data_IF_254185854522
#
_entry.id   IF_254185854522
#
_cell.length_a   1.000
_cell.length_b   1.000
_cell.length_c   1.000
_cell.angle_alpha   90.00
_cell.angle_beta   90.00
_cell.angle_gamma   90.00
#
_symmetry.space_group_name_H-M   'P 1'
#
loop_
_entity.id
_entity.type
_entity.pdbx_description
1 polymer ?
#
# COMPACT_ATOMS: atom_id res chain seq x y z
N UNK A 1 -0.65 6.09 8.81
CA UNK A 1 -2.02 6.86 9.04
C UNK A 1 -2.96 5.98 7.88
N UNK A 2 -3.68 5.28 8.96
CA UNK A 2 -4.91 4.66 8.31
C UNK A 2 -5.96 5.38 7.47
N UNK A 3 -6.64 6.42 7.93
CA UNK A 3 -7.05 7.07 8.02
C UNK A 3 -6.94 7.86 6.07
N UNK A 4 -5.54 8.29 6.23
CA UNK A 4 -5.76 9.42 4.77
C UNK A 4 -5.69 7.98 3.93
N UNK A 5 -5.22 6.87 4.01
CA UNK A 5 -5.11 5.82 2.56
C UNK A 5 -6.61 5.90 2.58
N UNK A 6 -7.40 5.81 3.28
CA UNK A 6 -8.81 5.97 2.88
C UNK A 6 -9.40 6.77 2.33
N UNK A 7 -9.08 7.96 2.64
CA UNK A 7 -10.00 9.08 2.33
C UNK A 7 -9.58 9.40 0.64
N UNK A 8 -7.97 8.97 0.60
CA UNK A 8 -7.45 9.02 -0.67
C UNK A 8 -7.84 7.86 -1.75
N UNK A 9 -8.34 6.87 -1.66
CA UNK A 9 -8.32 5.87 -2.06
C UNK A 9 -10.54 6.29 -2.23
N UNK A 10 -11.08 7.08 -1.42
CA UNK A 10 -12.48 7.22 -1.72
C UNK A 10 -12.12 8.09 -2.89
N UNK A 11 -11.38 9.07 -2.86
CA UNK A 11 -11.38 10.15 -4.08
C UNK A 11 -10.61 9.73 -5.17
N UNK A 12 -9.39 9.28 -5.31
CA UNK A 12 -9.37 8.14 -6.29
C UNK A 12 -8.57 6.87 -6.42
N UNK A 13 -9.61 5.60 -6.99
CA UNK A 13 -9.30 4.80 -6.79
C UNK A 13 -8.03 4.13 -7.28
N UNK A 14 -6.69 3.56 -6.69
CA UNK A 14 -5.75 3.05 -6.82
C UNK A 14 -4.21 4.15 -6.21
N UNK A 15 -4.44 5.13 -5.56
CA UNK A 15 -3.62 6.62 -4.93
C UNK A 15 -3.47 6.04 -3.68
N UNK A 16 -4.50 5.45 -2.79
CA UNK A 16 -4.19 5.21 -1.36
C UNK A 16 -3.10 3.76 -1.35
N UNK A 17 -3.16 2.89 -2.20
CA UNK A 17 -2.46 1.75 -2.83
C UNK A 17 -0.84 2.46 -3.16
N UNK A 18 -0.46 3.24 -3.60
CA UNK A 18 0.75 3.91 -3.61
C UNK A 18 1.64 4.56 -2.05
N UNK A 19 0.50 4.93 -1.77
CA UNK A 19 1.03 5.97 -0.20
C UNK A 19 1.06 4.36 1.15
N UNK A 20 0.39 3.15 1.11
CA UNK A 20 0.87 2.08 1.30
C UNK A 20 2.11 1.21 0.75
N UNK A 21 2.82 1.43 -0.06
CA UNK A 21 4.01 0.76 -0.47
C UNK A 21 3.31 -0.64 -1.65
N UNK A 22 2.29 -0.35 -1.85
CA UNK A 22 1.88 -1.92 -2.47
C UNK A 22 1.15 -0.94 -3.96
N UNK A 23 2.40 -0.83 -4.68
CA UNK A 23 2.57 -0.29 -5.81
C UNK A 23 1.55 -1.35 -6.97
N UNK A 24 1.89 -2.32 -7.47
CA UNK A 24 1.02 -3.28 -7.97
C UNK A 24 -0.26 -3.70 -7.91
N UNK A 25 -0.78 -3.24 -6.41
CA UNK A 25 -2.30 -3.67 -6.13
C UNK A 25 -3.08 -2.14 -6.78
N UNK A 26 -2.25 -0.94 -6.60
CA UNK A 26 -2.86 1.01 -6.87
C UNK A 26 -2.66 0.48 -9.13
N UNK A 27 -1.50 -0.03 -9.20
CA UNK A 27 -1.56 -0.04 -11.04
C UNK A 27 -2.96 -0.96 -11.21
N UNK A 28 -3.61 -2.26 -10.85
CA UNK A 28 -4.45 -2.51 -11.19
C UNK A 28 -5.94 -2.22 -10.54
N UNK A 29 -5.95 -1.43 -9.85
CA UNK A 29 -7.42 -0.31 -9.57
C UNK A 29 -6.97 0.83 -10.22
N UNK A 30 -6.21 1.14 -11.03
CA UNK A 30 -6.39 2.11 -11.85
C UNK A 30 -6.54 1.75 -13.26
N UNK A 31 -6.30 0.24 -13.50
CA UNK A 31 -6.99 -0.39 -14.67
C UNK A 31 -8.35 -0.70 -14.77
N UNK A 32 -8.78 -0.93 -13.28
CA UNK A 32 -10.49 -1.87 -13.68
C UNK A 32 -10.99 -0.08 -13.67
N UNK A 33 -10.22 0.67 -13.33
CA UNK A 33 -11.37 2.34 -13.00
C UNK A 33 -11.58 3.08 -14.51
N UNK A 34 -10.25 2.78 -14.81
CA UNK A 34 -9.69 3.27 -16.41
C UNK A 34 -10.85 2.59 -17.61
N UNK A 35 -10.85 0.69 -17.16
CA UNK A 35 -11.34 -0.14 -18.30
C UNK A 35 -13.11 0.32 -17.60
N UNK A 36 -13.62 0.57 -16.42
CA UNK A 36 -15.14 1.00 -16.16
C UNK A 36 -15.62 2.13 -17.23
N UNK A 37 -14.27 3.23 -16.92
CA UNK A 37 -15.12 4.48 -17.37
C UNK A 37 -15.30 4.50 -18.85
N UNK A 38 -14.26 3.72 -19.77
CA UNK A 38 -14.24 3.54 -20.97
C UNK A 38 -15.62 2.59 -21.23
N UNK A 39 -15.86 1.33 -20.50
CA UNK A 39 -16.98 0.65 -20.76
C UNK A 39 -18.23 1.87 -20.58
N UNK A 40 -18.81 3.03 -19.26
CA UNK A 40 -18.88 3.91 -19.23
C UNK A 40 -19.59 4.86 -20.43
N UNK A 41 -18.92 5.20 -21.51
CA UNK A 41 -18.92 5.64 -22.76
C UNK A 41 -19.99 5.38 -23.46
N UNK A 42 -20.66 3.77 -23.21
CA UNK A 42 -21.72 3.30 -23.99
C UNK A 42 -22.89 3.16 -22.81
N UNK A 43 -24.48 3.40 -23.36
CA UNK A 43 -25.26 3.07 -22.40
C UNK A 43 -25.13 1.91 -21.26
N UNK A 44 -24.83 0.96 -22.68
CA UNK A 44 -24.97 -0.65 -21.88
C UNK A 44 -23.96 -1.10 -21.11
N UNK A 45 -22.63 -0.14 -21.70
CA UNK A 45 -21.08 -0.44 -20.89
C UNK A 45 -21.33 0.00 -19.33
N UNK A 46 -22.37 1.17 -19.41
CA UNK A 46 -22.82 1.61 -18.10
C UNK A 46 -23.17 0.72 -16.94
N UNK A 47 -23.67 -0.33 -17.31
CA UNK A 47 -24.90 -0.65 -16.47
C UNK A 47 -23.71 -1.46 -15.74
N UNK A 48 -22.29 -2.29 -16.45
CA UNK A 48 -20.99 -3.31 -16.27
C UNK A 48 -20.19 -1.87 -15.65
N UNK A 49 -20.08 -1.04 -16.11
CA UNK A 49 -18.95 -0.21 -15.85
C UNK A 49 -18.73 0.39 -14.25
N UNK A 50 -20.21 0.65 -14.21
CA UNK A 50 -20.08 1.03 -12.70
C UNK A 50 -19.67 0.54 -11.33
N UNK A 51 -20.73 -0.86 -11.66
CA UNK A 51 -20.35 -2.00 -10.69
C UNK A 51 -18.92 -2.22 -10.57
N UNK A 52 -18.02 -2.36 -11.71
CA UNK A 52 -16.83 -2.89 -12.13
C UNK A 52 -16.10 -1.34 -10.92
N UNK A 53 -16.10 0.22 -11.29
CA UNK A 53 -15.44 0.87 -10.74
C UNK A 53 -15.76 0.97 -9.16
N UNK A 54 -16.97 0.72 -8.49
CA UNK A 54 -17.45 0.41 -7.33
C UNK A 54 -16.49 -0.69 -7.07
N UNK A 55 -16.50 -1.80 -7.57
CA UNK A 55 -15.56 -2.81 -7.42
C UNK A 55 -14.02 -2.45 -7.21
N UNK A 56 -13.67 -1.55 -7.72
CA UNK A 56 -11.98 -1.28 -7.66
C UNK A 56 -12.32 -0.22 -6.35
N UNK A 57 -13.15 0.71 -5.73
CA UNK A 57 -13.29 1.42 -4.31
C UNK A 57 -13.53 0.58 -3.38
N UNK A 58 -14.15 -0.90 -3.64
CA UNK A 58 -14.15 -1.35 -1.87
C UNK A 58 -13.01 -2.16 -2.16
N UNK A 59 -12.56 -2.49 -3.34
CA UNK A 59 -10.84 -3.15 -2.97
C UNK A 59 -9.55 -2.24 -2.95
N UNK A 60 -9.94 -1.05 -3.07
CA UNK A 60 -9.15 0.11 -2.13
C UNK A 60 -9.11 0.28 -0.66
N UNK A 61 -10.59 0.22 -0.83
CA UNK A 61 -10.77 0.20 1.31
C UNK A 61 -10.54 -0.82 1.81
N UNK A 62 -10.83 -1.92 0.95
CA UNK A 62 -9.81 -3.55 1.67
C UNK A 62 -8.74 -3.38 1.69
N UNK A 63 -7.52 -2.78 1.05
CA UNK A 63 -6.56 -2.88 1.27
C UNK A 63 -5.84 -1.60 2.29
N UNK A 64 -6.46 -0.93 2.44
CA UNK A 64 -6.28 0.15 3.28
C UNK A 64 -6.76 -0.23 4.81
N UNK A 65 -7.59 -1.07 4.90
CA UNK A 65 -8.18 -1.57 6.02
C UNK A 65 -7.17 -2.75 6.72
N UNK A 66 -6.70 -3.43 5.87
CA UNK A 66 -5.41 -4.35 6.22
C UNK A 66 -4.22 -4.12 6.37
N UNK A 67 -3.41 -2.79 5.93
CA UNK A 67 -2.34 -2.22 6.22
C UNK A 67 -2.23 -1.60 7.28
N UNK A 68 -1.28 -2.74 8.16
CA UNK A 68 -0.52 -2.37 9.40
C UNK A 68 0.18 -1.19 9.29
N UNK A 69 0.27 -0.35 10.03
CA UNK A 69 1.49 0.71 10.17
C UNK A 69 2.79 0.28 10.37
N UNK A 70 3.53 -0.07 9.42
CA UNK A 70 4.76 -0.27 9.23
C UNK A 70 5.48 0.04 10.08
N UNK A 71 6.22 -0.17 11.56
CA UNK A 71 7.25 0.32 12.49
C UNK A 71 8.69 0.37 11.85
N UNK A 72 9.39 1.17 11.89
CA UNK A 72 10.44 0.89 11.32
C UNK A 72 11.50 0.81 12.88
N UNK A 73 11.88 -0.47 12.90
CA UNK A 73 12.27 -1.00 13.71
C UNK A 73 13.95 -0.83 13.54
N UNK A 74 14.63 -0.12 14.34
CA UNK A 74 15.93 0.69 14.17
C UNK A 74 16.77 -0.40 15.07
N UNK A 75 17.81 -1.47 14.65
CA UNK A 75 18.44 -2.55 15.24
C UNK A 75 19.97 -1.47 15.76
N UNK A 76 19.92 -0.95 16.83
CA UNK A 76 21.14 -0.66 17.08
C UNK A 76 22.36 -1.44 17.42
N UNK A 77 23.52 -1.75 15.96
CA UNK A 77 24.42 -2.64 16.15
C UNK A 77 25.65 -2.35 17.18
N UNK A 78 25.81 -2.28 18.38
CA UNK A 78 26.81 -1.68 19.27
C UNK A 78 27.94 -2.39 19.08
N UNK A 79 28.18 -2.58 17.94
CA UNK A 79 29.54 -3.06 17.71
C UNK A 79 31.01 -2.47 17.57
N UNK A 80 30.71 -1.28 18.44
CA UNK A 80 31.97 -0.13 18.55
C UNK A 80 32.60 -0.54 20.02
N UNK A 81 31.73 -1.76 20.47
CA UNK A 81 32.05 -2.05 22.30
C UNK A 81 33.24 -3.30 22.51
N UNK A 82 33.86 -3.31 20.89
CA UNK A 82 34.81 -4.09 20.94
C UNK A 82 35.87 -3.72 21.87
N UNK A 83 35.74 -4.21 23.50
CA UNK A 83 36.66 -3.86 24.36
C UNK A 83 37.52 -5.21 24.24
N UNK A 84 38.50 -4.67 24.22
CA UNK A 84 40.08 -5.26 23.82
C UNK A 84 40.25 -5.91 24.94
N UNK A 85 39.68 -6.86 25.58
CA UNK A 85 40.48 -7.69 26.56
C UNK A 85 41.38 -8.29 25.78
N UNK A 86 42.85 -7.56 25.43
CA UNK A 86 43.90 -8.62 25.99
C UNK A 86 44.35 -8.78 27.04
N UNK A 87 44.18 -9.85 27.60
CA UNK A 87 44.72 -10.44 29.05
C UNK A 87 45.25 -11.96 28.45
N UNK A 88 46.36 -11.64 27.13
CA UNK A 88 47.66 -13.00 27.70
C UNK A 88 48.04 -12.62 29.18
N UNK A 89 48.42 -13.54 30.00
CA UNK A 89 49.40 -13.65 30.65
C UNK A 89 49.11 -14.58 31.68
N UNK A 90 50.18 -15.29 31.29
CA UNK A 90 51.17 -16.48 32.06
C UNK A 90 50.31 -17.31 33.21
N UNK A 91 50.32 -18.37 33.25
CA UNK A 91 51.32 -19.33 33.41
C UNK A 91 50.81 -20.91 33.40
#
# INVERSE_FOLDING_TARGET
>A
MKALAIILNILMPGVGSFVIGKVGQGIGQILIWAIGLTLCFTVVGAIIGIPMMLGAWIWGIVIASNSQPQTVQVTVNNSGLTNSETTTTSL
#
